data_IF_880648682640
#
_entry.id   IF_880648682640
#
_cell.length_a   1.000
_cell.length_b   1.000
_cell.length_c   1.000
_cell.angle_alpha   90.00
_cell.angle_beta   90.00
_cell.angle_gamma   90.00
#
_symmetry.space_group_name_H-M   'P 1'
#
loop_
_entity.id
_entity.type
_entity.pdbx_description
1 polymer ?
#
# COMPACT_ATOMS: atom_id res chain seq x y z
N UNK A 1 -10.69 -39.61 -55.56
CA UNK A 1 -11.82 -38.35 -54.83
C UNK A 1 -10.81 -38.72 -53.34
N UNK A 2 -10.07 -37.93 -53.09
CA UNK A 2 -9.49 -37.57 -51.64
C UNK A 2 -9.03 -36.10 -51.57
N UNK A 3 -10.02 -35.43 -50.68
CA UNK A 3 -9.49 -34.52 -50.10
C UNK A 3 -8.25 -34.66 -49.31
N UNK A 4 -7.46 -33.30 -49.37
CA UNK A 4 -6.66 -33.31 -48.19
C UNK A 4 -6.28 -31.60 -48.04
N UNK A 5 -6.19 -31.57 -46.86
CA UNK A 5 -6.87 -29.74 -46.05
C UNK A 5 -5.60 -29.32 -46.06
N UNK A 6 -5.71 -28.05 -46.39
CA UNK A 6 -4.39 -27.15 -45.92
C UNK A 6 -4.31 -26.72 -44.59
N UNK A 7 -2.88 -26.73 -44.35
CA UNK A 7 -3.11 -26.21 -43.03
C UNK A 7 -1.79 -25.24 -43.28
N UNK A 8 -2.38 -24.39 -42.89
CA UNK A 8 -1.66 -22.40 -42.55
C UNK A 8 -1.06 -22.35 -41.55
N UNK A 9 0.23 -21.97 -41.08
CA UNK A 9 0.89 -22.81 -39.58
C UNK A 9 1.57 -21.14 -39.60
N UNK A 10 0.37 -20.20 -39.34
CA UNK A 10 0.60 -18.93 -38.65
C UNK A 10 1.50 -19.18 -37.27
N UNK A 11 2.70 -18.92 -37.33
CA UNK A 11 3.44 -18.73 -36.42
C UNK A 11 3.53 -17.17 -36.27
N UNK A 12 3.01 -16.79 -34.91
CA UNK A 12 2.74 -15.64 -34.38
C UNK A 12 2.83 -15.82 -32.83
N UNK A 13 4.03 -15.55 -31.79
CA UNK A 13 3.61 -15.18 -30.97
C UNK A 13 5.32 -14.60 -30.63
N UNK A 14 5.34 -13.06 -30.46
CA UNK A 14 6.49 -12.86 -30.07
C UNK A 14 6.88 -12.92 -28.53
N UNK A 15 7.98 -13.36 -28.09
CA UNK A 15 8.18 -13.48 -26.75
C UNK A 15 8.31 -11.71 -25.87
N UNK A 16 7.54 -11.22 -26.03
CA UNK A 16 7.08 -9.73 -25.37
C UNK A 16 7.84 -9.87 -23.86
N UNK A 17 8.71 -9.30 -23.66
CA UNK A 17 9.21 -9.65 -22.02
C UNK A 17 8.68 -9.38 -20.81
N UNK A 18 8.44 -10.46 -20.36
CA UNK A 18 7.77 -10.04 -19.13
C UNK A 18 8.57 -8.85 -18.13
N UNK A 19 8.25 -8.23 -18.64
CA UNK A 19 8.25 -6.31 -18.17
C UNK A 19 7.05 -6.01 -17.36
N UNK A 20 6.58 -6.94 -16.49
CA UNK A 20 5.22 -6.52 -15.05
C UNK A 20 5.44 -5.39 -15.27
N UNK A 21 4.37 -4.58 -14.79
CA UNK A 21 3.86 -3.47 -14.14
C UNK A 21 5.32 -2.82 -12.96
N UNK A 22 6.02 -1.52 -13.07
CA UNK A 22 6.78 -1.14 -12.38
C UNK A 22 6.51 -1.03 -10.58
N UNK A 23 6.94 -1.43 -10.06
CA UNK A 23 6.45 -1.37 -8.91
C UNK A 23 7.39 -0.92 -7.56
N UNK A 24 6.60 -0.36 -6.64
CA UNK A 24 7.63 0.16 -5.49
C UNK A 24 7.94 -0.35 -4.35
N UNK A 25 8.71 -0.98 -4.10
CA UNK A 25 8.86 -1.99 -3.16
C UNK A 25 8.86 -1.57 -1.46
N UNK A 26 8.30 -1.69 -0.75
CA UNK A 26 8.33 -1.43 0.98
C UNK A 26 8.45 -2.32 1.92
N UNK A 27 9.22 -1.86 2.94
CA UNK A 27 9.10 -2.12 4.13
C UNK A 27 8.24 -1.50 4.93
N UNK A 28 7.48 -2.18 6.01
CA UNK A 28 7.11 -1.24 7.35
C UNK A 28 7.81 -1.79 8.62
N UNK A 29 8.51 -0.90 9.57
CA UNK A 29 9.16 -1.46 10.38
C UNK A 29 8.89 -0.47 11.63
N UNK A 30 9.01 -0.87 12.96
CA UNK A 30 8.51 -0.96 14.21
C UNK A 30 10.41 0.16 14.67
N UNK A 31 10.20 1.42 14.81
CA UNK A 31 11.32 2.15 15.62
C UNK A 31 11.62 2.04 16.71
N UNK A 32 12.11 1.81 17.53
CA UNK A 32 12.50 1.94 19.12
C UNK A 32 14.41 2.55 19.56
N UNK A 33 13.62 3.73 20.08
CA UNK A 33 14.31 4.88 20.73
C UNK A 33 15.21 4.44 21.80
N UNK A 34 15.40 2.93 22.34
CA UNK A 34 15.99 2.68 23.33
C UNK A 34 17.55 2.10 22.49
N UNK A 35 17.76 2.40 21.86
CA UNK A 35 19.07 2.05 20.76
C UNK A 35 18.82 0.55 20.01
N UNK A 36 17.94 -0.22 20.20
CA UNK A 36 17.88 -1.63 19.32
C UNK A 36 17.62 -1.40 17.91
N UNK A 37 18.42 -1.97 17.03
CA UNK A 37 17.76 -1.87 15.61
C UNK A 37 16.21 -2.51 15.44
N UNK A 38 15.74 -1.55 14.66
CA UNK A 38 14.59 -1.49 13.85
C UNK A 38 13.62 -3.01 13.68
N UNK A 39 12.36 -3.21 14.05
CA UNK A 39 11.75 -4.45 13.82
C UNK A 39 10.76 -4.72 12.75
N UNK A 40 10.82 -5.84 11.71
CA UNK A 40 9.84 -5.19 10.84
C UNK A 40 8.84 -5.65 11.23
N UNK A 41 7.58 -5.12 10.61
CA UNK A 41 6.19 -5.55 11.61
C UNK A 41 4.89 -5.79 10.41
N UNK A 42 4.88 -7.12 9.97
CA UNK A 42 4.72 -7.86 9.24
C UNK A 42 2.98 -7.67 10.12
N UNK A 43 2.33 -8.06 9.01
CA UNK A 43 0.61 -8.44 8.76
C UNK A 43 0.06 -7.39 8.45
N UNK A 44 -1.63 -7.03 7.79
CA UNK A 44 -2.51 -6.46 8.07
C UNK A 44 -2.33 -5.85 6.53
N UNK A 45 -2.26 -3.99 6.31
CA UNK A 45 -2.27 -3.73 5.08
C UNK A 45 -1.80 -2.16 5.12
N UNK A 46 -1.12 -2.26 3.69
CA UNK A 46 -0.53 -0.34 3.83
C UNK A 46 -2.25 0.02 2.71
N UNK A 47 -3.14 0.71 3.01
CA UNK A 47 -3.88 1.30 2.24
C UNK A 47 -3.49 2.90 1.48
N UNK A 48 -3.92 3.13 0.37
CA UNK A 48 -3.13 4.14 -0.48
C UNK A 48 -4.55 5.08 -1.14
N UNK A 49 -4.00 6.24 -0.44
CA UNK A 49 -5.48 6.95 -0.98
C UNK A 49 -4.94 8.33 -2.07
N UNK A 50 -5.45 8.63 -2.68
CA UNK A 50 -5.69 10.24 -2.90
C UNK A 50 -5.92 11.71 -1.72
N UNK A 51 -5.80 12.11 -1.82
CA UNK A 51 -6.14 13.40 -0.47
C UNK A 51 -7.50 13.32 -0.74
N UNK A 52 -8.54 13.82 -1.44
CA UNK A 52 -9.94 13.57 -1.35
C UNK A 52 -10.79 11.82 -0.68
N UNK A 53 -9.96 11.04 -1.12
CA UNK A 53 -10.60 9.84 -0.87
C UNK A 53 -10.35 9.50 0.69
N UNK A 54 -9.23 9.91 1.00
CA UNK A 54 -8.78 9.79 2.41
C UNK A 54 -9.49 10.55 3.66
N UNK A 55 -10.25 12.08 3.01
CA UNK A 55 -11.22 12.50 3.79
C UNK A 55 -12.29 11.64 3.57
N UNK A 56 -13.40 11.36 2.94
CA UNK A 56 -14.18 10.61 2.62
C UNK A 56 -14.52 9.39 3.49
N UNK A 57 -12.90 8.65 3.33
CA UNK A 57 -13.04 7.13 3.96
C UNK A 57 -13.04 7.76 5.69
N UNK A 58 -12.24 8.51 5.93
CA UNK A 58 -12.26 8.67 7.45
C UNK A 58 -13.59 9.55 8.43
N UNK A 59 -14.15 10.06 7.24
CA UNK A 59 -15.20 10.74 7.96
C UNK A 59 -16.78 9.16 7.75
N UNK A 60 -16.45 8.84 7.10
CA UNK A 60 -17.99 7.39 6.74
C UNK A 60 -17.21 6.65 7.70
N UNK A 61 -16.08 6.37 8.53
CA UNK A 61 -15.37 5.76 9.88
C UNK A 61 -15.78 6.23 10.90
N UNK A 62 -16.42 7.77 10.63
CA UNK A 62 -16.47 8.31 12.16
C UNK A 62 -15.42 8.70 13.10
N UNK A 63 -14.11 8.49 12.11
CA UNK A 63 -13.10 9.21 12.34
C UNK A 63 -13.03 11.14 12.12
N UNK A 64 -12.57 11.41 12.95
CA UNK A 64 -12.52 13.21 13.17
C UNK A 64 -11.04 13.61 12.06
N UNK A 65 -11.28 14.12 11.27
CA UNK A 65 -10.27 14.14 9.79
C UNK A 65 -9.16 15.07 10.83
N UNK A 66 -7.98 14.69 10.71
CA UNK A 66 -7.07 15.33 11.00
C UNK A 66 -6.22 16.55 10.21
N UNK A 67 -5.26 17.18 11.23
CA UNK A 67 -4.74 18.52 10.50
C UNK A 67 -3.66 17.37 9.63
N UNK A 68 -2.78 17.67 8.87
CA UNK A 68 -1.84 17.19 7.74
C UNK A 68 -0.38 16.47 9.17
N UNK A 69 -0.48 17.40 10.02
CA UNK A 69 0.68 17.45 10.96
C UNK A 69 0.42 16.26 12.04
N UNK A 70 -1.05 16.04 12.01
CA UNK A 70 -1.13 15.08 13.07
C UNK A 70 -2.20 13.51 12.35
N UNK A 71 -1.74 13.38 10.76
CA UNK A 71 -1.77 12.42 10.09
C UNK A 71 -1.33 11.14 11.16
N UNK A 72 0.35 11.17 11.07
CA UNK A 72 0.80 10.24 11.87
C UNK A 72 0.15 9.54 12.83
N UNK A 73 -0.46 10.33 13.86
CA UNK A 73 -1.20 9.74 14.76
C UNK A 73 -2.30 9.76 14.46
N UNK A 74 -3.53 9.42 13.61
CA UNK A 74 -4.44 8.94 13.09
C UNK A 74 -5.02 7.78 13.48
N UNK A 75 -6.19 7.39 14.06
CA UNK A 75 -6.64 6.05 14.56
C UNK A 75 -7.86 5.67 14.93
N UNK A 76 -8.00 4.41 14.70
CA UNK A 76 -9.84 4.00 14.78
C UNK A 76 -10.02 2.48 14.25
N UNK A 77 -11.31 2.12 14.57
CA UNK A 77 -11.56 1.06 14.08
C UNK A 77 -12.12 1.89 12.45
N UNK A 78 -11.97 0.93 11.36
CA UNK A 78 -12.52 0.56 9.86
C UNK A 78 -12.53 -0.48 9.23
N UNK A 79 -13.76 -0.50 8.57
CA UNK A 79 -14.06 -1.44 7.95
C UNK A 79 -13.06 -1.63 6.45
N UNK A 80 -12.61 -2.99 6.74
CA UNK A 80 -11.21 -3.28 4.98
C UNK A 80 -12.26 -2.45 3.59
N UNK A 81 -13.64 -2.97 3.54
CA UNK A 81 -14.15 -2.83 2.28
C UNK A 81 -14.56 -0.95 1.95
N UNK A 82 -14.49 -0.44 2.83
CA UNK A 82 -14.78 0.91 3.22
C UNK A 82 -13.71 1.60 2.68
N UNK A 83 -12.20 1.21 2.41
CA UNK A 83 -10.97 2.10 1.77
C UNK A 83 -11.55 1.79 0.22
N UNK A 84 -11.85 0.74 -0.27
CA UNK A 84 -12.14 0.30 -1.43
C UNK A 84 -13.41 1.24 -1.79
N UNK A 85 -14.22 0.98 -0.96
CA UNK A 85 -15.26 2.19 -1.58
C UNK A 85 -15.19 3.50 -1.18
N UNK A 86 -13.81 3.97 -0.71
CA UNK A 86 -13.63 5.14 -0.72
C UNK A 86 -12.79 5.58 -1.82
N UNK A 87 -12.73 4.85 -2.74
CA UNK A 87 -11.45 4.78 -3.83
C UNK A 87 -9.85 4.69 -3.53
N UNK A 88 -9.46 4.40 -2.04
CA UNK A 88 -8.55 3.56 -2.06
C UNK A 88 -7.77 2.95 -2.73
N UNK A 89 -6.60 2.56 -2.58
CA UNK A 89 -6.05 0.96 -2.76
C UNK A 89 -5.78 -0.14 -1.54
N UNK A 90 -5.60 -1.17 -1.62
CA UNK A 90 -4.56 -2.29 -0.65
C UNK A 90 -3.51 -2.80 -0.72
N UNK A 91 -2.38 -2.74 -0.30
CA UNK A 91 -1.46 -3.50 -0.73
C UNK A 91 -0.92 -4.83 0.72
N UNK A 92 -1.14 -5.87 1.09
CA UNK A 92 -0.82 -6.54 1.99
C UNK A 92 0.16 -6.28 2.21
N UNK A 93 0.42 -6.74 3.96
CA UNK A 93 1.72 -6.57 4.57
C UNK A 93 2.42 -7.73 4.72
N UNK A 94 3.46 -8.83 3.73
CA UNK A 94 3.82 -10.04 4.39
C UNK A 94 4.40 -10.42 5.68
N UNK A 95 4.40 -11.50 6.30
CA UNK A 95 4.95 -11.92 7.44
C UNK A 95 6.61 -11.19 7.85
N UNK A 96 7.00 -10.95 7.27
CA UNK A 96 8.27 -10.22 7.06
C UNK A 96 8.26 -8.52 6.87
N UNK A 97 7.19 -8.09 7.37
CA UNK A 97 6.86 -6.86 7.23
C UNK A 97 7.18 -5.91 5.55
N UNK A 98 7.02 -6.49 4.40
CA UNK A 98 7.54 -6.12 3.06
C UNK A 98 6.22 -5.84 2.50
N UNK A 99 5.92 -4.91 1.61
CA UNK A 99 4.69 -4.85 0.51
C UNK A 99 5.33 -4.70 -0.87
N UNK A 100 4.18 -4.16 -1.43
CA UNK A 100 4.38 -3.31 -2.96
C UNK A 100 3.37 -2.69 -3.54
N UNK A 101 4.14 -1.57 -4.02
CA UNK A 101 2.97 -0.86 -4.46
C UNK A 101 3.18 -0.36 -6.21
N UNK A 102 1.88 -0.11 -7.10
CA UNK A 102 1.84 0.32 -8.01
C UNK A 102 0.91 1.66 -8.56
N UNK A 103 0.40 2.49 -7.22
CA UNK A 103 0.41 4.02 -7.20
C UNK A 103 1.71 4.77 -6.87
N UNK A 104 1.74 5.98 -8.12
CA UNK A 104 2.53 6.62 -8.70
C UNK A 104 1.97 8.02 -8.04
N UNK A 105 2.88 9.53 -7.95
CA UNK A 105 2.17 10.45 -7.62
C UNK A 105 1.83 10.76 -6.10
N UNK A 106 1.29 12.15 -5.54
CA UNK A 106 1.57 12.35 -4.19
C UNK A 106 0.38 11.37 -3.62
N UNK A 107 0.37 11.08 -2.36
CA UNK A 107 -0.89 10.38 -2.26
C UNK A 107 -0.32 10.32 -0.79
N UNK A 108 -1.72 9.67 0.10
CA UNK A 108 -1.80 9.36 1.20
C UNK A 108 -1.59 7.82 1.86
N UNK A 109 -0.66 7.21 2.34
CA UNK A 109 -0.55 5.83 2.92
C UNK A 109 -0.69 5.72 4.13
N UNK A 110 -1.41 4.63 4.77
CA UNK A 110 -2.25 4.49 5.83
C UNK A 110 -1.68 3.14 6.21
N UNK A 111 -1.58 3.15 7.66
CA UNK A 111 -1.03 1.47 8.35
C UNK A 111 -2.24 0.90 8.96
N UNK A 112 -3.02 -0.23 8.35
CA UNK A 112 -4.12 -0.72 8.88
C UNK A 112 -3.45 -1.98 9.85
N UNK A 113 -3.96 -2.55 10.98
CA UNK A 113 -3.86 -4.08 11.22
C UNK A 113 -5.04 -4.39 11.72
N UNK A 114 -5.12 -5.72 10.93
CA UNK A 114 -5.77 -6.93 10.82
C UNK A 114 -6.72 -7.29 12.41
N UNK A 115 -7.64 -6.80 12.53
CA UNK A 115 -8.13 -7.31 13.61
C UNK A 115 -9.48 -8.30 13.67
N UNK A 116 -10.38 -8.85 14.82
CA UNK A 116 -11.47 -9.54 14.25
C UNK A 116 -12.45 -8.71 13.94
N UNK A 117 -13.05 -8.67 12.79
CA UNK A 117 -14.21 -8.22 12.33
C UNK A 117 -14.25 -6.84 11.46
N UNK A 118 -13.09 -6.25 12.02
CA UNK A 118 -12.53 -4.60 11.31
C UNK A 118 -11.07 -4.72 11.67
N UNK A 119 -10.54 -3.61 10.53
CA UNK A 119 -9.02 -3.31 10.33
C UNK A 119 -8.81 -1.79 11.47
N UNK A 120 -7.62 -2.27 12.22
CA UNK A 120 -7.32 -0.50 12.84
C UNK A 120 -6.04 0.13 12.64
N UNK A 121 -6.73 1.47 11.70
CA UNK A 121 -5.90 2.51 11.60
C UNK A 121 -4.66 3.22 12.39
N UNK A 122 -3.68 3.08 12.04
CA UNK A 122 -2.28 2.98 12.64
C UNK A 122 -1.56 4.31 12.39
N UNK A 123 -2.36 5.21 12.11
CA UNK A 123 -1.46 6.76 11.35
C UNK A 123 -1.22 6.78 9.74
N UNK A 124 -0.78 7.39 9.48
CA UNK A 124 -1.18 7.70 7.53
C UNK A 124 0.15 8.62 7.53
N UNK A 125 0.71 8.64 6.35
CA UNK A 125 1.69 9.74 5.92
C UNK A 125 1.65 10.19 4.60
N UNK A 126 1.80 11.31 4.05
CA UNK A 126 2.00 11.71 2.57
C UNK A 126 3.11 11.48 2.32
N UNK A 127 3.01 11.24 0.92
CA UNK A 127 4.12 10.57 0.59
C UNK A 127 4.41 11.00 -1.21
N UNK A 128 5.18 11.13 -1.97
CA UNK A 128 5.20 11.37 -3.73
C UNK A 128 5.70 10.08 -3.64
N UNK A 129 4.94 9.01 -4.51
CA UNK A 129 5.42 7.67 -4.28
C UNK A 129 6.17 7.64 -6.16
N UNK A 130 7.29 7.58 -6.09
CA UNK A 130 8.21 7.20 -7.25
C UNK A 130 7.61 6.13 -8.14
N UNK A 131 7.78 5.24 -9.43
CA UNK A 131 7.25 4.20 -10.19
C UNK A 131 7.96 3.52 -9.63
N UNK A 132 9.12 3.47 -9.04
CA UNK A 132 10.55 2.06 -8.81
C UNK A 132 11.31 3.18 -7.21
N UNK A 133 11.25 2.12 -6.71
CA UNK A 133 12.82 2.61 -5.33
C UNK A 133 12.12 1.76 -4.64
N UNK A 134 12.39 2.13 -3.19
CA UNK A 134 11.80 1.44 -1.67
C UNK A 134 11.46 2.15 -1.12
N UNK A 135 10.27 2.29 -0.08
CA UNK A 135 9.44 3.13 0.74
C UNK A 135 9.55 2.21 1.57
N UNK A 136 9.85 3.37 3.06
CA UNK A 136 10.07 2.43 4.02
C UNK A 136 9.25 3.07 5.00
N UNK A 137 8.28 3.00 5.58
CA UNK A 137 7.17 2.90 6.72
C UNK A 137 7.37 2.49 7.91
N UNK A 138 7.56 3.87 9.21
CA UNK A 138 8.56 3.29 10.21
C UNK A 138 7.23 3.78 11.38
N UNK A 139 6.88 2.74 12.12
CA UNK A 139 6.00 3.08 13.40
C UNK A 139 6.55 3.49 14.90
N UNK A 140 6.60 4.02 15.34
CA UNK A 140 6.95 4.78 16.47
C UNK A 140 6.64 5.93 17.73
N UNK A 141 7.26 6.41 18.65
CA UNK A 141 6.20 7.66 19.29
C UNK A 141 5.53 8.60 18.41
N UNK A 142 6.72 8.78 17.29
CA UNK A 142 6.24 9.88 16.05
C UNK A 142 4.95 9.38 15.46
N UNK A 143 4.15 8.35 15.51
CA UNK A 143 3.12 7.80 14.70
C UNK A 143 3.87 7.42 13.43
N UNK A 144 3.12 7.43 12.35
CA UNK A 144 3.53 6.31 10.88
C UNK A 144 4.39 7.59 10.11
N UNK A 145 5.35 7.56 9.38
CA UNK A 145 6.43 7.94 8.42
C UNK A 145 6.75 7.47 7.20
N UNK A 146 6.14 7.97 6.63
CA UNK A 146 7.50 7.79 4.98
C UNK A 146 8.74 7.98 4.34
N UNK A 147 9.40 7.58 4.46
CA UNK A 147 10.36 7.92 3.95
C UNK A 147 10.72 6.86 2.39
N UNK A 148 11.89 8.00 1.74
CA UNK A 148 11.95 6.94 0.44
C UNK A 148 13.31 6.84 0.63
N UNK A 149 13.76 5.37 0.59
CA UNK A 149 15.02 5.14 0.60
C UNK A 149 15.75 4.94 -0.87
N UNK A 150 16.83 5.99 -1.44
CA UNK A 150 17.59 6.33 -2.33
C UNK A 150 18.31 4.60 -3.28
#
# INVERSE_FOLDING_TARGET
MLLTVAAVAVALAALAGCGGPDHLEGKVVAVDDTGKGDRPLGGGWVAVFEDDALLGFLSGAGIDVPSTGDLPYVGGRVLHDDVTSAGGSLASIAADGTFALTATGRHTVCRLVEAPQVDVLKGCAVVDLPAKGRLRLSVGEAGLRATLDD
#
